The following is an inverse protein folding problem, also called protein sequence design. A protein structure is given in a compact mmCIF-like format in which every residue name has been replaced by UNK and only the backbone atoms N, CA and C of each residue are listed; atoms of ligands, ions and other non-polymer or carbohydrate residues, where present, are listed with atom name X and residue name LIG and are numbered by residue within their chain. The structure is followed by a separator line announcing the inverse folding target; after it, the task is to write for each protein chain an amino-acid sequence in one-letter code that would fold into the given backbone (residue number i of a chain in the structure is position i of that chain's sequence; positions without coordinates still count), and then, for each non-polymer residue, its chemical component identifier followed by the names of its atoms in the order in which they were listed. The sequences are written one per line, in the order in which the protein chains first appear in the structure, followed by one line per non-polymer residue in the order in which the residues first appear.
data_IF_732732879959
#
_entry.id   IF_732732879959
#
_cell.length_a   1.000
_cell.length_b   1.000
_cell.length_c   1.000
_cell.angle_alpha   90.00
_cell.angle_beta   90.00
_cell.angle_gamma   90.00
#
_symmetry.space_group_name_H-M   'P 1'
#
loop_
_entity.id
_entity.type
_entity.pdbx_description
1 polymer ?
#
# COMPACT_ATOMS: atom_id res chain seq x y z
N UNK A 1 15.50 6.48 5.98
CA UNK A 1 16.20 5.61 4.58
C UNK A 1 15.79 6.92 3.20
N UNK A 2 14.37 7.05 3.14
CA UNK A 2 14.08 8.12 1.60
C UNK A 2 14.79 9.02 2.03
N UNK A 3 14.80 9.83 2.96
CA UNK A 3 15.31 11.17 3.33
C UNK A 3 17.12 11.43 3.05
N UNK A 4 17.49 10.21 3.70
CA UNK A 4 19.26 10.01 3.30
C UNK A 4 19.31 9.75 1.88
N UNK A 5 18.57 9.51 1.09
CA UNK A 5 18.63 9.95 -0.38
C UNK A 5 18.43 11.28 -1.15
N UNK A 6 18.25 12.19 -0.13
CA UNK A 6 17.68 13.10 -0.76
C UNK A 6 15.83 13.70 -1.13
N UNK A 7 15.22 12.27 -0.71
CA UNK A 7 13.83 12.66 -0.86
C UNK A 7 13.11 12.97 -0.06
N UNK A 8 12.02 14.56 -0.46
CA UNK A 8 11.21 15.32 0.74
C UNK A 8 9.80 14.44 0.70
N UNK A 9 9.82 13.31 2.16
CA UNK A 9 9.02 12.78 2.70
C UNK A 9 7.85 13.40 3.43
N UNK A 10 6.77 13.30 3.43
CA UNK A 10 5.32 13.98 4.22
C UNK A 10 4.97 12.48 4.20
N UNK A 11 3.81 12.35 5.33
CA UNK A 11 2.73 11.76 5.38
C UNK A 11 1.54 12.44 5.68
N UNK A 12 0.46 11.37 5.55
CA UNK A 12 -1.33 11.52 6.08
C UNK A 12 -1.63 10.46 6.91
N UNK A 13 -2.04 10.84 7.49
CA UNK A 13 -3.41 9.53 8.55
C UNK A 13 -4.46 10.10 9.15
N UNK A 14 -5.04 9.43 9.70
CA UNK A 14 -6.59 9.91 10.43
C UNK A 14 -6.12 10.70 11.58
N UNK A 15 -4.95 10.45 12.17
CA UNK A 15 -4.61 11.33 13.05
C UNK A 15 -3.01 11.85 12.92
N UNK A 16 -3.03 13.24 13.23
CA UNK A 16 -1.36 13.68 13.29
C UNK A 16 -0.49 12.71 14.08
N UNK A 17 0.55 12.16 13.92
CA UNK A 17 1.68 11.86 15.29
C UNK A 17 2.34 13.08 15.67
N UNK A 18 2.31 13.01 17.44
CA UNK A 18 2.67 14.56 17.49
C UNK A 18 4.06 14.17 17.38
N UNK A 19 4.55 13.10 17.86
CA UNK A 19 6.95 12.96 17.42
C UNK A 19 6.78 12.41 15.95
N UNK A 20 5.81 12.50 14.92
CA UNK A 20 6.29 12.20 13.95
C UNK A 20 7.58 13.04 13.30
N UNK A 21 8.76 12.03 12.95
CA UNK A 21 10.00 13.17 12.41
C UNK A 21 10.12 13.52 10.86
N UNK A 22 8.64 13.59 10.59
CA UNK A 22 8.32 13.39 8.81
C UNK A 22 7.06 14.71 8.87
N UNK A 23 6.95 15.55 8.11
CA UNK A 23 5.79 16.47 8.50
C UNK A 23 4.45 15.73 7.62
N UNK A 24 3.32 16.31 8.68
CA UNK A 24 1.48 15.93 8.24
C UNK A 24 1.19 16.62 7.57
N UNK A 25 0.75 16.28 6.34
CA UNK A 25 -0.11 17.28 5.39
C UNK A 25 -1.69 16.10 4.83
N UNK A 26 -2.74 17.02 5.25
CA UNK A 26 -4.08 16.62 4.50
C UNK A 26 -3.81 15.65 3.69
N UNK A 27 -4.89 14.74 2.96
CA UNK A 27 -4.83 13.88 1.55
C UNK A 27 -5.11 15.08 0.64
N UNK A 28 -5.55 15.93 1.08
CA UNK A 28 -6.45 16.69 0.12
C UNK A 28 -4.68 17.41 -0.38
N UNK A 29 -4.43 17.87 0.47
CA UNK A 29 -2.67 18.65 0.29
C UNK A 29 -1.71 17.94 -0.26
N UNK A 30 -1.40 16.62 0.17
CA UNK A 30 -0.97 15.76 -0.08
C UNK A 30 -0.38 15.36 -1.82
N UNK A 31 -2.06 15.14 -2.02
CA UNK A 31 -2.19 14.54 -3.02
C UNK A 31 -1.49 15.68 -5.00
N UNK A 32 -1.63 16.90 -4.62
CA UNK A 32 -1.10 17.50 -5.78
C UNK A 32 0.47 17.73 -6.05
N UNK A 33 1.17 17.78 -4.86
CA UNK A 33 2.77 17.68 -4.46
C UNK A 33 3.23 16.65 -4.50
N UNK A 34 2.80 15.39 -4.43
CA UNK A 34 3.36 14.33 -4.20
C UNK A 34 3.71 13.76 -5.57
N UNK A 35 5.51 13.52 -6.11
CA UNK A 35 5.87 12.59 -7.01
C UNK A 35 5.53 11.19 -7.01
N UNK A 36 5.60 10.64 -5.76
CA UNK A 36 5.04 9.29 -5.06
C UNK A 36 4.25 9.14 -3.78
N UNK A 37 3.08 8.80 -4.50
CA UNK A 37 1.98 8.31 -3.39
C UNK A 37 2.41 6.70 -3.15
N UNK A 38 2.68 6.22 -2.02
CA UNK A 38 3.01 5.37 -1.69
C UNK A 38 1.54 4.57 -0.47
N UNK A 39 0.71 3.64 -0.71
CA UNK A 39 -0.55 3.74 0.61
C UNK A 39 0.16 2.37 1.62
N UNK A 40 0.20 2.77 3.27
CA UNK A 40 0.18 1.68 3.69
C UNK A 40 -1.04 1.74 5.08
N UNK A 41 -1.66 1.67 4.27
CA UNK A 41 -2.76 1.41 5.65
C UNK A 41 -4.10 -0.06 5.70
N UNK A 42 -4.59 -0.32 6.19
CA UNK A 42 -5.64 -0.92 6.80
C UNK A 42 -7.27 -0.90 5.37
N UNK A 43 -7.32 -1.95 5.42
CA UNK A 43 -8.64 -1.56 4.43
C UNK A 43 -9.65 -1.62 5.14
N UNK A 44 -10.41 -1.29 5.59
CA UNK A 44 -11.95 -0.47 6.34
C UNK A 44 -12.82 -0.15 5.34
N UNK A 45 -14.22 -0.34 6.25
CA UNK A 45 -15.38 0.56 5.57
C UNK A 45 -14.80 2.15 4.68
N UNK A 46 -14.01 2.99 5.73
CA UNK A 46 -13.74 4.26 5.42
C UNK A 46 -12.93 4.35 4.48
N UNK A 47 -12.08 3.26 4.70
CA UNK A 47 -10.78 3.58 3.24
C UNK A 47 -11.07 2.58 2.12
N UNK A 48 -12.20 2.09 1.61
CA UNK A 48 -12.17 1.15 0.66
C UNK A 48 -12.60 2.35 -0.48
N UNK A 49 -11.79 2.44 -1.40
CA UNK A 49 -12.24 3.36 -3.02
C UNK A 49 -11.64 4.50 -2.33
N UNK A 50 -10.57 4.83 -1.02
CA UNK A 50 -10.39 6.10 -0.62
C UNK A 50 -9.45 6.94 -1.85
N UNK A 51 -9.10 6.32 -2.85
CA UNK A 51 -8.25 6.73 -4.28
C UNK A 51 -9.41 6.37 -5.32
N UNK A 52 -10.24 7.35 -5.18
CA UNK A 52 -10.70 7.37 -5.80
C UNK A 52 -10.77 8.24 -7.44
N UNK A 53 -11.35 8.04 -8.01
CA UNK A 53 -11.04 8.90 -9.62
C UNK A 53 -10.85 10.40 -9.37
N UNK A 54 -11.55 11.27 -8.24
CA UNK A 54 -11.05 12.38 -8.01
C UNK A 54 -10.04 12.92 -7.31
N UNK A 55 -9.70 11.94 -6.65
CA UNK A 55 -8.14 11.58 -6.02
C UNK A 55 -6.92 11.65 -6.79
N UNK A 56 -6.97 10.77 -7.68
CA UNK A 56 -6.88 10.30 -8.86
C UNK A 56 -5.98 11.69 -9.71
N UNK A 57 -7.37 12.39 -9.59
CA UNK A 57 -7.09 13.07 -10.84
C UNK A 57 -6.49 14.42 -10.19
N UNK A 58 -6.49 14.66 -8.60
CA UNK A 58 -5.73 15.42 -7.66
C UNK A 58 -4.19 15.26 -7.90
N UNK A 59 -3.90 13.93 -7.83
CA UNK A 59 -2.52 13.78 -7.98
C UNK A 59 -1.77 14.65 -8.74
N UNK A 60 -0.44 15.02 -8.54
CA UNK A 60 -0.01 15.72 -9.88
C UNK A 60 0.89 14.69 -10.76
N UNK A 61 0.44 15.80 -11.98
CA UNK A 61 0.61 14.91 -13.74
C UNK A 61 1.69 14.33 -13.33
N UNK A 62 2.28 13.42 -13.99
CA UNK A 62 3.29 12.65 -14.12
C UNK A 62 3.70 11.93 -12.99
N UNK A 63 2.90 11.84 -11.79
CA UNK A 63 3.40 11.45 -10.39
C UNK A 63 2.92 9.68 -10.84
N UNK A 64 3.28 8.96 -9.10
CA UNK A 64 3.42 7.55 -9.58
C UNK A 64 2.56 6.86 -8.58
N UNK A 65 1.99 6.10 -8.46
CA UNK A 65 0.99 5.56 -7.42
C UNK A 65 1.54 3.81 -6.91
N UNK A 66 2.01 3.44 -5.56
CA UNK A 66 2.47 2.69 -5.23
C UNK A 66 1.33 2.02 -4.07
N UNK A 67 1.15 0.81 -4.52
CA UNK A 67 0.16 0.16 -3.67
C UNK A 67 0.39 -1.22 -3.42
N UNK A 68 1.01 -1.21 -2.31
CA UNK A 68 1.58 -2.91 -1.63
C UNK A 68 0.80 -3.10 -0.25
N UNK A 69 -0.30 -2.56 -0.20
CA UNK A 69 -1.43 -2.54 1.34
C UNK A 69 -2.35 -3.64 0.99
N UNK A 70 -3.53 -2.67 0.33
CA UNK A 70 -4.76 -3.42 -0.32
C UNK A 70 -5.42 -2.78 -1.71
N UNK A 71 -5.19 -3.83 -2.44
CA UNK A 71 -6.40 -3.54 -3.72
C UNK A 71 -7.52 -3.10 -3.79
N UNK A 72 -8.30 -3.30 -2.78
CA UNK A 72 -9.81 -2.25 -2.62
C UNK A 72 -9.62 -0.99 -2.27
N UNK A 73 -8.05 -0.34 -1.57
CA UNK A 73 -8.18 0.90 -1.49
C UNK A 73 -8.33 2.24 -2.94
N UNK A 74 -7.82 1.22 -3.72
CA UNK A 74 -7.81 2.61 -5.18
C UNK A 74 -8.86 1.67 -6.12
N UNK A 75 -9.64 2.56 -6.78
CA UNK A 75 -10.46 2.22 -7.62
C UNK A 75 -9.68 1.86 -8.71
N UNK A 76 -9.37 0.62 -9.42
CA UNK A 76 -8.33 -0.05 -10.21
C UNK A 76 -9.08 0.80 -11.45
N UNK A 77 -10.49 0.82 -11.92
CA UNK A 77 -11.08 1.21 -13.40
C UNK A 77 -10.63 2.33 -13.42
N UNK A 78 -10.90 3.71 -12.10
CA UNK A 78 -9.92 5.21 -12.58
C UNK A 78 -8.60 5.18 -12.42
N UNK A 79 -8.00 3.72 -11.81
CA UNK A 79 -6.50 4.33 -11.82
C UNK A 79 -6.16 3.93 -13.47
N UNK A 80 -6.88 2.60 -14.15
CA UNK A 80 -6.52 2.50 -15.60
C UNK A 80 -6.54 3.74 -15.93
N UNK A 81 -7.69 4.30 -16.07
CA UNK A 81 -7.95 5.48 -17.30
C UNK A 81 -7.03 6.44 -16.54
N UNK A 82 -6.30 6.41 -15.71
CA UNK A 82 -4.93 7.81 -15.54
C UNK A 82 -3.92 7.33 -15.65
N UNK A 83 -3.48 5.92 -15.92
CA UNK A 83 -2.48 5.59 -16.48
C UNK A 83 -2.63 5.59 -18.15
N UNK A 84 -3.52 5.56 -18.23
CA UNK A 84 -4.20 5.12 -20.75
C UNK A 84 -3.87 7.23 -20.60
N UNK A 85 -4.56 7.75 -19.95
CA UNK A 85 -4.57 9.48 -20.19
C UNK A 85 -3.14 9.78 -19.97
N UNK A 86 -2.12 9.32 -19.22
CA UNK A 86 -0.57 9.57 -18.85
C UNK A 86 -1.05 10.70 -18.06
N UNK A 87 -2.03 10.76 -17.01
CA UNK A 87 -1.63 11.73 -16.48
C UNK A 87 -1.10 10.95 -15.13
N UNK A 88 -1.17 9.76 -14.57
CA UNK A 88 -0.10 8.94 -13.84
C UNK A 88 0.72 8.49 -14.48
N UNK A 89 2.49 8.62 -14.34
CA UNK A 89 3.54 8.08 -15.37
C UNK A 89 3.96 6.21 -15.31
N UNK A 90 3.16 6.17 -14.00
CA UNK A 90 2.92 4.53 -13.91
C UNK A 90 2.34 4.40 -12.62
N UNK A 91 2.45 2.86 -12.39
CA UNK A 91 2.04 2.43 -10.74
C UNK A 91 3.11 0.87 -10.79
N UNK A 92 3.05 1.00 -9.16
CA UNK A 92 3.34 -0.27 -8.88
C UNK A 92 2.49 -1.17 -7.99
N UNK A 93 1.75 -1.99 -8.28
CA UNK A 93 1.15 -2.87 -7.73
C UNK A 93 1.51 -4.10 -6.99
N UNK A 94 1.38 -4.36 -5.74
CA UNK A 94 1.66 -5.45 -5.19
C UNK A 94 0.21 -6.30 -4.63
N UNK A 95 -1.15 -5.74 -4.88
CA UNK A 95 -1.84 -6.08 -4.35
C UNK A 95 -3.21 -5.54 -4.85
N UNK A 96 -4.52 -6.46 -5.69
CA UNK A 96 -5.50 -6.35 -6.59
C UNK A 96 -6.62 -5.95 -5.86
N UNK A 97 -7.82 -5.35 -6.39
CA UNK A 97 -9.25 -5.88 -5.90
C UNK A 97 -9.81 -6.79 -5.83
N UNK A 98 -9.55 -7.98 -6.36
CA UNK A 98 -9.83 -9.56 -6.68
C UNK A 98 -8.37 -10.08 -6.73
N UNK A 99 -8.12 -11.24 -5.74
CA UNK A 99 -6.70 -12.06 -5.78
C UNK A 99 -6.94 -13.44 -5.82
N UNK A 100 -6.84 -14.30 -6.88
CA UNK A 100 -6.01 -13.93 -7.59
C UNK A 100 -6.02 -12.84 -9.00
N UNK A 101 -5.38 -12.33 -9.18
CA UNK A 101 -5.89 -11.40 -10.28
C UNK A 101 -5.85 -12.09 -11.63
N UNK A 102 -7.00 -12.03 -12.57
CA UNK A 102 -7.22 -12.25 -13.59
C UNK A 102 -6.14 -12.09 -14.84
N UNK A 103 -5.97 -13.05 -15.24
CA UNK A 103 -4.88 -12.91 -16.64
C UNK A 103 -5.46 -11.71 -17.11
N UNK A 104 -6.71 -11.74 -17.77
CA UNK A 104 -7.74 -10.88 -18.65
C UNK A 104 -7.62 -8.91 -18.09
N UNK A 105 -6.75 -9.09 -16.70
CA UNK A 105 -7.01 -7.69 -16.12
C UNK A 105 -6.34 -6.67 -17.02
N UNK A 106 -6.87 -5.77 -17.34
CA UNK A 106 -5.83 -4.59 -18.27
C UNK A 106 -4.72 -3.78 -17.40
N UNK A 107 -4.95 -4.05 -16.36
CA UNK A 107 -3.55 -3.12 -15.84
C UNK A 107 -2.61 -4.48 -15.84
N UNK A 108 -2.44 -5.15 -15.96
CA UNK A 108 -1.35 -6.30 -16.56
C UNK A 108 -0.92 -6.12 -17.90
N UNK A 109 -1.50 -5.07 -18.84
CA UNK A 109 -0.92 -5.07 -20.17
C UNK A 109 -0.47 -3.71 -20.47
N UNK A 110 -0.57 -2.98 -19.38
CA UNK A 110 -0.30 -1.53 -19.40
C UNK A 110 1.69 -1.59 -18.96
N UNK A 111 1.92 -1.32 -20.08
CA UNK A 111 3.93 -0.69 -19.95
C UNK A 111 4.44 0.19 -18.93
N UNK A 112 3.46 0.69 -18.47
CA UNK A 112 3.90 1.67 -17.30
C UNK A 112 3.64 1.60 -15.92
N UNK A 113 2.93 0.00 -16.00
CA UNK A 113 2.52 -1.27 -14.55
C UNK A 113 3.60 -1.98 -14.02
N UNK A 114 4.06 -1.90 -12.78
CA UNK A 114 4.58 -2.82 -12.18
C UNK A 114 4.14 -3.94 -11.41
N UNK A 115 3.95 -4.91 -11.62
CA UNK A 115 3.24 -5.80 -10.43
C UNK A 115 3.99 -6.87 -10.01
N UNK A 116 3.14 -7.39 -8.83
CA UNK A 116 3.91 -8.69 -7.99
C UNK A 116 2.91 -9.28 -7.41
N UNK A 117 3.01 -10.52 -7.01
CA UNK A 117 2.26 -11.38 -7.07
C UNK A 117 1.67 -11.38 -4.93
N UNK A 118 1.34 -10.22 -4.55
CA UNK A 118 1.31 -9.82 -3.23
C UNK A 118 2.50 -10.52 -2.34
N UNK A 119 4.05 -10.09 -2.49
CA UNK A 119 5.02 -10.83 -1.45
C UNK A 119 5.77 -9.36 -1.45
N UNK A 120 5.10 -8.22 -1.43
CA UNK A 120 5.81 -7.32 -0.62
C UNK A 120 6.06 -7.62 0.82
N UNK A 121 5.49 -8.25 1.83
CA UNK A 121 5.78 -8.43 2.75
C UNK A 121 6.94 -9.82 3.11
N UNK A 122 7.13 -10.73 1.87
CA UNK A 122 8.03 -11.50 2.02
C UNK A 122 9.58 -11.67 1.85
N UNK A 123 10.29 -11.83 3.27
CA UNK A 123 11.29 -11.49 2.96
C UNK A 123 11.82 -12.30 3.88
N UNK A 124 13.37 -12.68 3.89
CA UNK A 124 13.83 -14.04 4.57
C UNK A 124 13.61 -14.30 5.95
N UNK A 125 13.75 -13.05 6.67
CA UNK A 125 13.78 -12.39 8.29
C UNK A 125 12.51 -12.76 8.33
N UNK A 126 11.37 -11.92 7.64
CA UNK A 126 10.10 -11.75 7.87
C UNK A 126 9.65 -13.36 8.36
N UNK A 127 9.62 -14.29 6.96
CA UNK A 127 9.78 -15.90 7.28
C UNK A 127 10.06 -16.19 8.30
N UNK A 128 11.60 -16.45 8.67
CA UNK A 128 12.10 -16.93 9.81
C UNK A 128 11.41 -16.36 10.91
N UNK A 129 11.08 -15.34 11.19
CA UNK A 129 9.96 -14.37 12.08
C UNK A 129 8.75 -15.35 12.11
N UNK A 130 7.96 -15.65 11.28
CA UNK A 130 7.18 -16.22 11.38
C UNK A 130 6.89 -17.45 11.84
N UNK A 131 8.05 -18.47 11.11
CA UNK A 131 8.12 -19.42 11.64
C UNK A 131 8.55 -19.92 12.69
N UNK A 132 9.17 -18.91 13.44
CA UNK A 132 9.50 -19.33 15.07
C UNK A 132 8.40 -19.03 16.13
N UNK A 133 7.74 -17.52 15.50
CA UNK A 133 6.43 -17.98 16.42
C UNK A 133 5.75 -18.65 16.11
N UNK A 134 5.27 -18.97 15.31
CA UNK A 134 4.20 -19.93 15.28
C UNK A 134 4.54 -21.96 16.02
N UNK A 135 5.66 -22.05 16.00
CA UNK A 135 6.72 -22.76 16.62
C UNK A 135 6.50 -22.48 18.07
N UNK A 136 6.77 -21.38 18.63
CA UNK A 136 6.76 -21.17 19.63
C UNK A 136 5.25 -20.81 20.40
N UNK A 137 4.25 -20.74 19.79
CA UNK A 137 2.78 -20.65 19.71
C UNK A 137 2.25 -22.66 19.75
N UNK A 138 2.45 -23.29 18.96
CA UNK A 138 2.24 -24.15 18.86
C UNK A 138 2.76 -24.99 20.47
N UNK A 139 3.88 -24.69 21.04
CA UNK A 139 4.65 -25.20 22.14
C UNK A 139 3.90 -24.82 23.33
N UNK A 140 3.76 -23.37 23.33
CA UNK A 140 2.47 -22.63 24.58
C UNK A 140 0.83 -23.46 24.91
N UNK A 141 0.93 -23.75 23.30
CA UNK A 141 -0.58 -24.18 23.27
C UNK A 141 -0.57 -25.72 24.15
N UNK A 142 0.23 -26.37 23.61
CA UNK A 142 0.35 -27.60 24.73
C UNK A 142 0.76 -27.65 25.72
N UNK A 143 1.16 -26.84 26.63
CA UNK A 143 1.02 -26.64 27.75
C UNK A 143 0.47 -25.34 28.20
N UNK A 144 -0.82 -25.01 27.68
CA UNK A 144 -1.98 -24.42 28.11
C UNK A 144 -1.13 -23.13 28.68
N UNK A 145 -0.34 -22.54 28.48
CA UNK A 145 0.47 -21.33 28.12
C UNK A 145 0.01 -20.08 27.10
N UNK A 146 0.05 -18.81 27.84
CA UNK A 146 -0.60 -18.10 26.86
C UNK A 146 0.13 -17.53 25.79
N UNK A 147 -0.46 -17.45 24.21
CA UNK A 147 0.05 -17.20 23.36
C UNK A 147 0.82 -16.00 22.94
N UNK A 148 1.37 -16.33 22.11
CA UNK A 148 2.23 -14.52 21.70
C UNK A 148 1.83 -14.19 20.88
N UNK A 149 1.29 -12.78 20.71
CA UNK A 149 0.70 -12.08 19.61
C UNK A 149 -0.94 -12.23 19.44
N UNK A 150 -1.38 -11.93 20.92
CA UNK A 150 -2.70 -12.98 20.84
C UNK A 150 -3.66 -11.75 19.89
N UNK A 151 -4.52 -11.59 19.26
CA UNK A 151 -5.32 -10.33 18.92
C UNK A 151 -6.54 -9.95 19.46
N UNK A 152 -7.15 -11.08 20.18
CA UNK A 152 -8.56 -11.01 20.66
C UNK A 152 -8.21 -11.29 22.59
#
# INVERSE_FOLDING_TARGET
MLQAIGAKVVYTSRQPAADAPIPFLPLAELLPVADVLSLHLPLTPETTGMIDAAALAAMKRGSVLINTARGPLVDEAALFEALTSGHLRGAGLDVFAREPVSSDDPLLELQNVVVTPHLAWLTTETLERSLSIISENCRRLRNGEPLLHRVV
#
